data_IF_257387532640
#
_entry.id   IF_257387532640
#
_cell.length_a   1.000
_cell.length_b   1.000
_cell.length_c   1.000
_cell.angle_alpha   90.00
_cell.angle_beta   90.00
_cell.angle_gamma   90.00
#
_symmetry.space_group_name_H-M   'P 1'
#
loop_
_entity.id
_entity.type
_entity.pdbx_description
1 polymer ?
#
# COMPACT_ATOMS: atom_id res chain seq x y z
N UNK A 1 70.64 -42.58 -30.61
CA UNK A 1 69.27 -42.85 -29.78
C UNK A 1 68.49 -41.87 -29.34
N UNK A 2 68.08 -41.46 -29.35
CA UNK A 2 67.04 -39.72 -29.30
C UNK A 2 66.34 -39.99 -27.52
N UNK A 3 66.87 -38.82 -27.25
CA UNK A 3 66.55 -38.44 -26.17
C UNK A 3 64.73 -38.02 -25.75
N UNK A 4 64.18 -38.75 -25.03
CA UNK A 4 63.21 -38.74 -24.30
C UNK A 4 62.66 -37.32 -23.24
N UNK A 5 62.33 -36.42 -24.09
CA UNK A 5 61.70 -35.23 -23.57
C UNK A 5 60.47 -35.62 -22.43
N UNK A 6 60.67 -35.58 -21.25
CA UNK A 6 59.60 -35.36 -19.82
C UNK A 6 58.74 -33.96 -20.31
N UNK A 7 57.33 -34.44 -20.60
CA UNK A 7 56.14 -33.06 -20.59
C UNK A 7 55.96 -33.22 -19.37
N UNK A 8 56.27 -32.33 -18.75
CA UNK A 8 55.16 -31.61 -16.98
C UNK A 8 54.07 -31.05 -17.34
N UNK A 9 52.94 -31.54 -17.26
CA UNK A 9 51.86 -30.94 -17.59
C UNK A 9 51.64 -30.23 -16.43
N UNK A 10 51.44 -28.80 -16.42
CA UNK A 10 51.54 -27.92 -15.14
C UNK A 10 50.13 -27.85 -15.39
N UNK A 11 48.78 -27.55 -14.26
CA UNK A 11 47.76 -27.35 -14.33
C UNK A 11 47.49 -25.98 -13.65
N UNK A 12 46.86 -25.31 -14.25
CA UNK A 12 46.25 -24.06 -13.50
C UNK A 12 45.31 -24.30 -13.14
N UNK A 13 45.33 -24.29 -11.60
CA UNK A 13 43.95 -24.48 -11.35
C UNK A 13 43.68 -22.07 -10.89
N UNK A 14 43.00 -22.08 -11.58
CA UNK A 14 42.10 -21.06 -11.72
C UNK A 14 41.15 -20.85 -10.63
N UNK A 15 41.75 -20.48 -9.56
CA UNK A 15 40.98 -19.66 -8.50
C UNK A 15 40.13 -18.72 -8.74
N UNK A 16 38.70 -18.92 -9.00
CA UNK A 16 37.77 -18.10 -9.41
C UNK A 16 37.79 -17.27 -7.93
N UNK A 17 38.27 -16.43 -7.64
CA UNK A 17 37.85 -15.36 -6.85
C UNK A 17 36.48 -14.80 -7.19
N UNK A 18 35.57 -15.03 -6.51
CA UNK A 18 34.24 -14.31 -7.04
C UNK A 18 34.67 -13.16 -5.90
N UNK A 19 34.86 -11.85 -6.88
CA UNK A 19 34.95 -10.48 -6.13
C UNK A 19 33.40 -10.51 -5.73
N UNK A 20 32.87 -10.68 -4.33
CA UNK A 20 31.56 -9.72 -4.02
C UNK A 20 32.09 -8.35 -3.36
N UNK A 21 31.45 -7.39 -4.03
CA UNK A 21 31.86 -6.45 -4.01
C UNK A 21 31.84 -5.76 -2.21
N UNK A 22 32.90 -5.28 -2.35
CA UNK A 22 33.13 -4.78 -0.52
C UNK A 22 31.85 -4.57 0.32
N UNK A 23 31.24 -3.46 -0.16
CA UNK A 23 29.72 -3.08 -0.35
C UNK A 23 28.44 -4.11 0.58
N UNK A 24 28.49 -5.07 -0.54
CA UNK A 24 27.90 -6.92 0.12
C UNK A 24 28.33 -7.68 0.94
N UNK A 25 29.30 -7.83 0.94
CA UNK A 25 29.66 -8.20 2.24
C UNK A 25 30.18 -7.58 3.59
N UNK A 26 30.30 -6.25 3.64
CA UNK A 26 30.09 -5.84 5.15
C UNK A 26 29.04 -5.73 5.32
N UNK A 27 27.43 -5.54 3.99
CA UNK A 27 26.35 -5.60 4.51
C UNK A 27 25.18 -6.75 5.40
N UNK A 28 25.98 -7.75 4.53
CA UNK A 28 25.71 -9.21 5.13
C UNK A 28 26.11 -9.72 6.45
N UNK A 29 26.98 -8.66 7.08
CA UNK A 29 27.81 -8.95 8.25
C UNK A 29 27.06 -8.15 9.13
N UNK A 30 26.40 -6.98 9.19
CA UNK A 30 25.58 -5.94 9.60
C UNK A 30 24.44 -6.71 10.34
N UNK A 31 23.46 -7.49 9.27
CA UNK A 31 22.35 -8.17 9.32
C UNK A 31 22.09 -9.12 9.69
N UNK A 32 23.49 -10.17 10.28
CA UNK A 32 23.55 -11.29 10.03
C UNK A 32 23.33 -12.07 11.19
N UNK A 33 22.28 -11.70 12.27
CA UNK A 33 22.09 -11.84 13.54
C UNK A 33 20.26 -12.21 13.20
N UNK A 34 19.73 -11.45 11.74
CA UNK A 34 18.53 -11.44 11.48
C UNK A 34 18.68 -12.72 10.00
N UNK A 35 19.44 -13.26 9.63
CA UNK A 35 19.96 -14.09 8.69
C UNK A 35 19.35 -15.54 9.29
N UNK A 36 18.16 -16.19 8.41
CA UNK A 36 18.23 -17.49 8.60
C UNK A 36 18.02 -18.24 7.16
N UNK A 37 18.45 -19.66 7.48
CA UNK A 37 18.21 -20.29 5.81
C UNK A 37 17.18 -20.37 5.17
N UNK A 38 15.92 -20.19 5.92
CA UNK A 38 14.45 -19.90 5.38
C UNK A 38 14.33 -18.91 4.72
N UNK A 39 13.84 -19.13 3.36
CA UNK A 39 13.33 -18.30 2.66
C UNK A 39 11.96 -18.71 1.77
N UNK A 40 11.97 -17.81 1.33
CA UNK A 40 10.19 -17.63 0.09
C UNK A 40 10.74 -17.91 -0.84
N UNK A 41 10.09 -18.41 -2.29
CA UNK A 41 11.05 -18.83 -3.80
C UNK A 41 10.07 -17.64 -4.66
N UNK A 42 9.13 -16.49 -4.32
CA UNK A 42 8.53 -15.02 -4.93
C UNK A 42 9.17 -14.56 -3.93
N UNK A 43 8.70 -13.47 -5.26
CA UNK A 43 9.24 -11.70 -5.25
C UNK A 43 8.01 -11.38 -4.55
N UNK A 44 8.73 -10.21 -3.92
CA UNK A 44 7.44 -9.26 -2.99
C UNK A 44 7.71 -7.75 -3.54
N UNK A 45 6.14 -7.90 -3.98
CA UNK A 45 5.98 -6.57 -3.83
C UNK A 45 5.38 -5.91 -2.73
N UNK A 46 5.57 -4.07 -2.26
CA UNK A 46 5.35 -3.78 -1.33
C UNK A 46 4.55 -2.14 -1.51
N UNK A 47 3.39 -1.51 -0.81
CA UNK A 47 3.07 -0.19 -0.19
C UNK A 47 2.91 -0.14 0.72
N UNK A 48 3.42 1.14 1.39
CA UNK A 48 2.63 1.97 2.19
C UNK A 48 1.19 1.96 2.45
N UNK A 49 0.31 1.54 3.34
CA UNK A 49 -1.13 2.18 3.61
C UNK A 49 -1.29 2.39 5.29
N UNK A 50 -2.28 3.42 5.11
CA UNK A 50 -2.91 4.11 6.28
C UNK A 50 -4.46 3.18 5.90
N UNK A 51 -4.62 2.44 7.46
CA UNK A 51 -5.82 1.03 7.58
C UNK A 51 -6.47 2.22 8.60
N UNK A 52 -7.54 1.41 8.76
CA UNK A 52 -8.32 1.58 10.52
C UNK A 52 -8.51 0.61 10.65
N UNK A 53 -8.40 -0.12 12.27
CA UNK A 53 -8.53 -1.73 12.75
C UNK A 53 -10.00 -1.94 12.97
N UNK A 54 -10.86 -0.66 12.82
CA UNK A 54 -12.29 -0.77 13.17
C UNK A 54 -13.31 -0.48 12.09
N UNK A 55 -14.70 -0.47 12.16
CA UNK A 55 -15.45 0.79 11.53
C UNK A 55 -15.75 2.05 12.42
N UNK A 56 -15.37 2.13 13.02
CA UNK A 56 -15.88 3.35 14.00
C UNK A 56 -14.50 4.56 13.43
N UNK A 57 -15.01 5.63 14.33
CA UNK A 57 -14.14 7.22 14.16
C UNK A 57 -12.23 7.00 14.38
N UNK A 58 -11.27 6.82 13.69
CA UNK A 58 -10.48 6.81 14.38
C UNK A 58 -8.84 7.24 13.76
N UNK A 59 -8.26 7.23 14.35
CA UNK A 59 -6.81 8.11 12.95
C UNK A 59 -6.37 7.02 12.48
N UNK A 60 -5.66 6.60 11.20
CA UNK A 60 -5.45 5.86 10.19
C UNK A 60 -3.69 5.18 10.67
N UNK A 61 -3.69 3.99 11.23
CA UNK A 61 -2.29 3.31 11.31
C UNK A 61 -1.69 3.51 9.71
N UNK A 62 -0.46 3.65 10.27
CA UNK A 62 0.71 3.44 8.53
C UNK A 62 1.13 2.38 8.59
N UNK A 63 1.15 1.18 7.93
CA UNK A 63 1.36 0.00 7.97
C UNK A 63 2.00 0.01 6.78
N UNK A 64 2.64 -1.25 6.64
CA UNK A 64 3.41 -2.14 4.90
C UNK A 64 2.56 -3.20 4.55
N UNK A 65 1.81 -2.90 3.19
CA UNK A 65 1.25 -4.36 2.62
C UNK A 65 2.40 -4.63 1.74
N UNK A 66 2.37 -6.05 1.81
CA UNK A 66 3.70 -7.15 1.45
C UNK A 66 2.28 -8.13 0.48
N UNK A 67 3.04 -8.50 -0.48
CA UNK A 67 2.09 -9.31 -1.28
C UNK A 67 3.41 -10.48 -2.07
N UNK A 68 2.70 -11.27 -2.03
CA UNK A 68 3.40 -12.07 -2.94
C UNK A 68 3.51 -11.65 -5.01
N UNK A 69 4.31 -11.84 -5.59
CA UNK A 69 4.24 -11.43 -7.29
C UNK A 69 3.53 -13.38 -7.42
N UNK A 70 3.60 -14.03 -6.97
CA UNK A 70 2.88 -15.55 -7.13
C UNK A 70 1.51 -14.97 -6.71
N UNK A 71 0.36 -16.15 -7.47
CA UNK A 71 -0.77 -15.99 -7.55
C UNK A 71 -0.98 -17.12 -6.99
N UNK A 72 -1.67 -17.87 -5.84
CA UNK A 72 -2.27 -18.46 -5.04
C UNK A 72 -3.88 -18.63 -5.17
N UNK A 73 -3.72 -20.37 -4.83
CA UNK A 73 -5.52 -20.90 -4.96
C UNK A 73 -6.58 -20.41 -4.25
N UNK A 74 -6.34 -19.37 -3.22
CA UNK A 74 -7.27 -18.80 -2.30
C UNK A 74 -6.24 -16.95 -1.65
N UNK A 75 -7.02 -16.15 -2.46
CA UNK A 75 -7.31 -14.83 -1.80
C UNK A 75 -7.03 -14.80 -0.78
N UNK A 76 -6.77 -15.69 0.67
CA UNK A 76 -6.55 -15.54 1.87
C UNK A 76 -4.97 -16.07 2.32
N UNK A 77 -4.43 -16.49 1.04
CA UNK A 77 -2.89 -17.34 1.59
C UNK A 77 -2.37 -15.99 2.39
N UNK A 78 -1.30 -16.05 2.89
CA UNK A 78 -0.79 -15.27 3.76
C UNK A 78 0.77 -14.74 3.47
N UNK A 79 1.47 -13.96 4.17
CA UNK A 79 3.43 -13.94 3.66
C UNK A 79 3.43 -13.89 5.92
N UNK A 80 4.05 -15.19 5.94
CA UNK A 80 4.25 -15.02 7.36
C UNK A 80 5.85 -14.22 7.24
N UNK A 81 6.31 -13.44 8.55
CA UNK A 81 7.09 -12.52 8.80
C UNK A 81 7.52 -12.26 10.10
N UNK A 82 8.56 -12.06 10.04
CA UNK A 82 9.18 -11.45 11.39
C UNK A 82 9.78 -9.95 11.28
N UNK A 83 9.18 -9.18 12.38
CA UNK A 83 9.23 -7.74 12.18
C UNK A 83 10.09 -7.41 13.44
N UNK A 84 11.58 -6.43 12.98
CA UNK A 84 12.05 -6.04 13.90
C UNK A 84 12.45 -4.47 13.85
N UNK A 85 12.89 -3.96 15.01
CA UNK A 85 12.99 -2.41 14.91
C UNK A 85 14.16 -1.99 15.48
N UNK A 86 15.48 -1.20 14.58
CA UNK A 86 16.87 -1.36 15.66
C UNK A 86 16.22 0.62 15.38
N UNK A 87 16.64 1.74 16.30
CA UNK A 87 16.76 2.81 15.97
C UNK A 87 15.65 3.48 15.21
N UNK A 88 15.93 3.37 13.65
CA UNK A 88 15.14 4.06 12.76
C UNK A 88 15.46 2.99 11.27
N UNK A 89 15.71 1.74 11.69
CA UNK A 89 15.60 0.61 10.55
C UNK A 89 14.56 -0.34 11.22
N UNK A 90 13.78 -0.08 10.24
CA UNK A 90 12.67 -1.50 10.24
C UNK A 90 13.37 -2.56 9.15
N UNK A 91 13.71 -3.74 9.87
CA UNK A 91 13.98 -4.86 9.41
C UNK A 91 12.91 -5.90 9.54
N UNK A 92 12.43 -6.64 7.82
CA UNK A 92 11.22 -7.64 8.07
C UNK A 92 11.98 -8.48 7.35
N UNK A 93 11.88 -9.67 7.95
CA UNK A 93 12.47 -11.14 7.28
C UNK A 93 11.13 -12.04 6.93
N UNK A 94 11.14 -12.73 5.51
CA UNK A 94 10.51 -13.36 5.31
C UNK A 94 10.10 -15.18 5.72
N UNK A 95 9.22 -15.74 6.36
CA UNK A 95 9.62 -16.93 6.99
C UNK A 95 8.68 -17.90 6.20
N UNK A 96 7.31 -17.47 6.02
CA UNK A 96 6.99 -18.47 5.28
C UNK A 96 5.72 -18.28 4.15
N UNK A 97 5.41 -18.67 3.36
CA UNK A 97 3.90 -18.95 2.42
C UNK A 97 2.89 -19.70 3.63
N UNK A 98 2.07 -18.99 4.17
CA UNK A 98 0.88 -19.69 4.66
C UNK A 98 -0.25 -19.84 4.19
N UNK A 99 -0.46 -21.49 3.51
CA UNK A 99 -2.18 -21.54 3.38
C UNK A 99 -3.08 -21.99 4.38
N UNK A 100 -3.98 -21.04 4.21
CA UNK A 100 -5.22 -20.69 5.00
C UNK A 100 -5.95 -22.19 5.28
N UNK A 101 -6.29 -22.28 6.59
CA UNK A 101 -7.56 -23.78 6.93
C UNK A 101 -8.80 -23.73 5.76
N UNK A 102 -9.37 -22.52 5.33
CA UNK A 102 -10.32 -21.74 4.84
C UNK A 102 -10.01 -21.45 3.56
N UNK A 103 -10.16 -21.99 2.61
CA UNK A 103 -10.02 -21.20 0.84
C UNK A 103 -11.01 -20.45 0.49
N UNK A 104 -10.95 -18.79 0.58
CA UNK A 104 -11.56 -17.84 0.06
C UNK A 104 -11.99 -17.71 -1.57
N UNK A 105 -12.82 -18.02 -2.04
CA UNK A 105 -13.20 -18.66 -3.83
C UNK A 105 -12.96 -17.61 -4.61
N UNK A 106 -11.72 -16.79 -4.42
CA UNK A 106 -10.66 -16.42 -5.46
C UNK A 106 -9.62 -16.54 -5.71
N UNK A 107 -8.64 -16.43 -7.03
CA UNK A 107 -7.01 -16.47 -6.77
C UNK A 107 -6.84 -14.97 -6.50
N UNK A 108 -5.44 -14.92 -5.35
CA UNK A 108 -4.89 -13.83 -5.25
C UNK A 108 -3.75 -14.30 -5.00
N UNK A 109 -2.89 -13.09 -4.72
CA UNK A 109 -1.08 -13.12 -3.68
C UNK A 109 -1.52 -13.43 -2.48
N UNK A 110 -0.23 -13.90 -1.81
CA UNK A 110 -0.50 -14.16 -0.45
C UNK A 110 -0.11 -12.75 -0.07
N UNK A 111 -0.86 -12.14 1.15
CA UNK A 111 -0.30 -10.67 1.78
C UNK A 111 -0.37 -11.08 3.38
N UNK A 112 0.40 -10.05 3.84
CA UNK A 112 0.55 -9.75 5.17
C UNK A 112 0.65 -7.83 5.71
N UNK A 113 0.04 -7.24 5.84
CA UNK A 113 0.35 -6.03 7.06
C UNK A 113 1.81 -5.64 7.85
N UNK A 114 2.70 -5.26 8.30
CA UNK A 114 3.46 -4.91 9.02
C UNK A 114 3.78 -3.46 9.31
N UNK A 115 3.81 -2.89 10.52
CA UNK A 115 3.75 -1.68 11.26
C UNK A 115 4.64 -1.27 10.41
N UNK A 116 4.83 0.32 9.85
CA UNK A 116 5.44 1.21 9.65
C UNK A 116 5.64 2.67 10.48
N UNK A 117 6.37 2.52 11.80
CA UNK A 117 6.53 3.43 12.21
C UNK A 117 7.30 4.82 11.50
N UNK A 118 6.72 5.77 12.15
CA UNK A 118 6.34 6.68 12.00
C UNK A 118 7.89 7.70 11.17
N UNK A 119 8.76 7.11 12.59
CA UNK A 119 10.41 7.59 13.19
C UNK A 119 11.23 6.81 11.76
N UNK A 120 10.88 5.76 11.22
CA UNK A 120 11.67 4.83 10.31
C UNK A 120 12.06 5.74 8.89
N UNK A 121 13.81 5.72 8.82
CA UNK A 121 14.37 6.12 7.56
C UNK A 121 14.85 5.31 6.90
N UNK A 122 15.07 3.59 7.14
CA UNK A 122 15.18 2.34 6.36
C UNK A 122 14.86 1.65 6.58
N UNK A 123 14.39 0.53 5.61
CA UNK A 123 13.83 -0.65 5.74
C UNK A 123 14.99 -1.76 4.65
N UNK A 124 14.89 -2.89 5.94
CA UNK A 124 16.16 -3.87 5.41
C UNK A 124 14.65 -5.19 4.89
N UNK A 125 14.57 -5.74 3.77
CA UNK A 125 13.85 -7.14 3.48
C UNK A 125 14.66 -8.15 3.58
N UNK A 126 14.66 -9.14 4.22
CA UNK A 126 15.58 -10.41 4.70
C UNK A 126 14.88 -11.68 3.97
N UNK A 127 14.92 -12.09 3.30
CA UNK A 127 14.74 -13.38 2.46
C UNK A 127 15.85 -14.49 2.09
N UNK A 128 16.25 -15.25 3.41
CA UNK A 128 16.86 -16.51 3.40
C UNK A 128 18.46 -15.92 3.02
N UNK A 129 19.04 -15.51 2.58
CA UNK A 129 20.71 -15.07 2.70
C UNK A 129 20.81 -13.88 1.59
N UNK A 130 19.29 -13.28 1.22
CA UNK A 130 19.31 -12.25 0.29
C UNK A 130 18.93 -11.19 1.19
N UNK A 131 19.38 -9.83 0.89
CA UNK A 131 18.86 -8.25 1.82
C UNK A 131 18.71 -7.24 0.43
N UNK A 132 17.32 -6.86 0.47
CA UNK A 132 16.81 -5.51 -0.10
C UNK A 132 17.01 -4.39 0.72
N UNK A 133 17.42 -3.51 0.38
CA UNK A 133 17.42 -1.69 1.12
C UNK A 133 17.01 -0.78 0.41
N UNK A 134 15.68 -0.26 1.50
CA UNK A 134 15.48 1.02 1.18
C UNK A 134 15.80 2.41 1.81
N UNK A 135 16.24 3.05 1.71
CA UNK A 135 15.77 4.44 2.31
C UNK A 135 14.29 5.05 2.14
N UNK A 136 14.20 5.12 3.34
CA UNK A 136 12.77 5.72 3.54
C UNK A 136 12.43 7.02 4.45
N UNK A 137 11.53 7.84 3.56
CA UNK A 137 10.98 8.91 3.64
C UNK A 137 9.53 9.71 4.56
N UNK A 138 9.35 9.77 5.65
CA UNK A 138 8.07 9.60 6.08
C UNK A 138 7.76 10.85 6.71
N UNK A 139 6.87 12.12 6.25
CA UNK A 139 6.12 13.52 6.62
C UNK A 139 5.02 13.38 6.91
N UNK A 140 3.93 14.26 7.40
CA UNK A 140 2.66 14.51 6.67
C UNK A 140 1.84 14.39 5.74
N UNK A 141 2.17 14.61 4.44
CA UNK A 141 2.15 14.80 3.24
C UNK A 141 2.10 13.52 2.91
N UNK A 142 3.43 12.59 2.52
CA UNK A 142 3.90 11.65 2.03
C UNK A 142 4.51 10.41 2.48
N UNK A 143 4.85 9.19 2.10
CA UNK A 143 5.63 8.14 2.04
C UNK A 143 6.86 8.06 0.96
N UNK A 144 7.80 8.10 0.87
CA UNK A 144 8.58 7.63 -0.37
C UNK A 144 9.56 6.96 0.38
N UNK A 145 9.64 5.79 -1.03
CA UNK A 145 10.97 4.92 -0.70
C UNK A 145 12.11 4.87 -1.50
N UNK A 146 12.59 5.21 -1.65
CA UNK A 146 13.53 4.61 -2.46
C UNK A 146 14.60 3.38 -2.29
N UNK A 147 15.04 2.36 -3.39
CA UNK A 147 16.21 1.64 -3.46
C UNK A 147 17.20 2.00 -3.47
N UNK A 148 17.75 1.28 -2.38
CA UNK A 148 19.52 1.21 -2.43
C UNK A 148 20.05 0.09 -3.21
N UNK A 149 19.52 -0.71 -2.46
CA UNK A 149 19.66 -2.40 -3.21
C UNK A 149 18.50 -3.09 -3.51
N UNK A 150 18.20 -3.72 -4.35
CA UNK A 150 17.34 -4.46 -4.67
C UNK A 150 17.43 -6.01 -5.51
N UNK A 151 16.79 -7.37 -5.25
CA UNK A 151 17.24 -8.58 -5.51
C UNK A 151 16.24 -9.02 -5.47
N UNK A 152 14.72 -8.79 -4.89
CA UNK A 152 13.78 -10.00 -4.33
C UNK A 152 12.50 -9.50 -4.10
N UNK A 153 12.54 -7.68 -4.00
CA UNK A 153 11.21 -6.90 -3.26
C UNK A 153 11.14 -5.85 -4.57
N UNK A 154 10.02 -4.99 -4.49
CA UNK A 154 9.72 -4.16 -5.61
C UNK A 154 8.94 -3.47 -4.94
N UNK A 155 8.66 -1.83 -4.51
CA UNK A 155 7.57 -0.72 -4.32
C UNK A 155 6.93 -0.72 -5.50
N UNK A 156 5.75 -0.66 -5.33
CA UNK A 156 4.45 -0.37 -6.30
C UNK A 156 3.94 1.14 -6.49
N UNK A 157 4.67 1.46 -5.77
CA UNK A 157 4.86 3.20 -5.96
C UNK A 157 5.62 3.63 -5.34
N UNK A 158 6.58 4.35 -6.01
CA UNK A 158 7.82 5.20 -5.20
C UNK A 158 7.70 6.34 -4.33
N UNK A 159 6.07 6.80 -4.21
CA UNK A 159 5.50 8.03 -3.49
C UNK A 159 4.26 7.32 -3.21
N UNK A 160 3.86 7.86 -1.99
CA UNK A 160 2.04 7.80 -1.62
C UNK A 160 1.84 8.26 -0.92
N UNK A 161 0.42 9.58 -1.59
CA UNK A 161 0.57 10.62 -0.17
C UNK A 161 -0.34 9.70 0.96
N UNK A 162 -0.10 10.50 1.58
CA UNK A 162 -1.08 10.39 3.32
C UNK A 162 -2.17 11.17 3.75
N UNK A 163 -3.26 10.68 4.09
CA UNK A 163 -4.93 11.25 4.59
C UNK A 163 -4.52 12.65 4.86
N UNK A 164 -5.02 13.27 4.43
CA UNK A 164 -4.40 14.92 4.88
C UNK A 164 -5.61 15.04 6.09
N UNK A 165 -4.85 15.67 7.11
CA UNK A 165 -6.24 15.96 8.53
C UNK A 165 -6.95 16.95 7.96
N UNK A 166 -8.27 16.88 8.83
CA UNK A 166 -9.99 17.33 8.52
C UNK A 166 -9.82 17.35 6.80
N UNK A 167 -9.62 16.40 6.48
CA UNK A 167 -10.85 15.91 5.14
C UNK A 167 -11.21 14.83 4.09
N UNK A 168 -11.63 15.12 3.54
CA UNK A 168 -13.09 13.52 2.96
C UNK A 168 -12.82 13.53 1.78
N UNK A 169 -13.34 12.30 1.00
CA UNK A 169 -13.44 12.27 -0.40
C UNK A 169 -14.88 11.89 -0.38
N UNK A 170 -14.77 12.72 -1.74
CA UNK A 170 -16.73 12.30 -2.49
C UNK A 170 -16.44 11.33 -3.26
N UNK A 171 -17.08 10.32 -3.17
CA UNK A 171 -17.10 9.23 -4.22
C UNK A 171 -18.15 9.03 -4.40
N UNK A 172 -18.96 8.86 -6.15
CA UNK A 172 -20.15 8.81 -6.56
C UNK A 172 -19.85 7.54 -7.63
N UNK A 173 -20.84 6.90 -7.47
CA UNK A 173 -21.34 5.54 -9.02
C UNK A 173 -22.93 5.98 -9.61
N UNK A 174 -23.19 6.18 -10.59
CA UNK A 174 -24.44 6.16 -11.19
C UNK A 174 -24.76 4.94 -12.35
N UNK A 175 -26.40 5.18 -12.82
CA UNK A 175 -26.25 4.59 -13.65
C UNK A 175 -25.80 5.30 -15.16
N UNK A 176 -26.18 4.97 -16.17
CA UNK A 176 -26.19 5.54 -17.33
C UNK A 176 -27.19 6.90 -17.57
N UNK A 177 -28.25 6.77 -16.71
CA UNK A 177 -29.25 7.78 -16.96
C UNK A 177 -29.30 9.10 -15.94
N UNK A 178 -28.93 8.63 -15.00
CA UNK A 178 -28.96 9.39 -13.73
C UNK A 178 -27.47 10.19 -13.51
N UNK A 179 -26.61 10.53 -13.99
CA UNK A 179 -25.01 10.70 -14.44
C UNK A 179 -25.16 12.06 -13.36
N UNK A 180 -26.22 12.96 -13.86
CA UNK A 180 -26.17 14.59 -13.35
C UNK A 180 -26.17 14.71 -11.89
N UNK A 181 -26.62 13.02 -10.92
CA UNK A 181 -26.77 13.14 -9.60
C UNK A 181 -25.32 13.80 -9.24
N UNK A 182 -23.99 13.41 -9.61
CA UNK A 182 -22.29 13.56 -9.32
C UNK A 182 -22.10 15.31 -9.65
N UNK A 183 -23.24 15.52 -10.54
CA UNK A 183 -22.50 17.17 -10.59
C UNK A 183 -23.75 17.85 -9.93
N UNK A 184 -24.44 17.52 -9.55
CA UNK A 184 -25.74 18.27 -8.50
C UNK A 184 -25.30 18.31 -7.30
N UNK A 185 -25.08 16.77 -6.76
CA UNK A 185 -24.47 17.01 -5.22
C UNK A 185 -23.07 17.46 -4.84
N UNK A 186 -21.92 17.32 -5.85
CA UNK A 186 -20.86 18.17 -6.06
C UNK A 186 -20.63 19.34 -5.96
N UNK A 187 -21.86 20.33 -6.78
CA UNK A 187 -22.42 22.05 -6.64
C UNK A 187 -22.32 21.99 -4.46
N UNK A 188 -23.23 21.09 -4.27
CA UNK A 188 -23.93 21.63 -3.04
C UNK A 188 -22.13 21.36 -1.99
N UNK A 189 -21.20 20.88 -2.20
CA UNK A 189 -20.05 20.47 -1.78
C UNK A 189 -19.41 21.81 -2.08
N UNK A 190 -19.03 22.42 -3.42
CA UNK A 190 -18.50 23.51 -3.74
C UNK A 190 -18.80 24.89 -3.10
N UNK A 191 -20.16 24.92 -3.17
CA UNK A 191 -21.31 26.12 -2.93
C UNK A 191 -21.12 25.87 -0.95
N UNK A 192 -20.63 25.18 -0.40
CA UNK A 192 -20.84 25.01 1.33
C UNK A 192 -19.05 25.79 1.45
N UNK A 193 -19.62 27.02 2.36
CA UNK A 193 -18.06 28.16 2.87
C UNK A 193 -17.00 27.12 3.53
N UNK A 194 -17.64 26.56 4.20
CA UNK A 194 -16.85 25.23 5.05
C UNK A 194 -16.12 24.54 4.43
N UNK A 195 -16.10 24.05 2.85
CA UNK A 195 -15.20 23.48 2.46
C UNK A 195 -14.27 23.56 1.44
N UNK A 196 -13.27 22.89 1.25
CA UNK A 196 -12.30 23.62 0.13
C UNK A 196 -11.58 22.50 -1.00
N UNK A 197 -12.08 22.51 -2.02
CA UNK A 197 -11.89 21.49 -2.96
C UNK A 197 -10.24 21.25 -3.06
N UNK A 198 -9.50 20.09 -3.10
CA UNK A 198 -7.80 20.63 -3.30
C UNK A 198 -8.03 18.67 -4.09
N UNK A 199 -6.38 19.44 -5.04
CA UNK A 199 -6.12 18.13 -5.99
C UNK A 199 -4.69 17.67 -5.00
N UNK A 200 -4.36 16.74 -5.07
CA UNK A 200 -3.07 15.88 -4.36
C UNK A 200 -2.12 16.58 -5.57
N UNK A 201 -0.92 16.96 -5.17
CA UNK A 201 -0.15 17.98 -6.01
C UNK A 201 1.13 16.92 -5.92
N UNK A 202 1.75 16.83 -7.16
CA UNK A 202 3.29 16.12 -7.42
C UNK A 202 2.67 14.71 -8.04
N UNK A 203 3.88 13.97 -7.93
CA UNK A 203 3.51 11.89 -7.83
C UNK A 203 3.11 11.52 -6.66
N UNK A 204 2.51 10.56 -6.96
CA UNK A 204 2.46 9.69 -5.86
C UNK A 204 0.76 8.76 -5.70
N UNK A 205 0.60 7.35 -5.31
CA UNK A 205 -0.50 7.17 -4.83
C UNK A 205 -1.15 7.85 -4.17
N UNK A 206 -2.77 8.08 -5.13
CA UNK A 206 -3.39 9.00 -4.03
C UNK A 206 -4.19 7.66 -2.87
N UNK A 207 -4.18 8.46 -1.28
CA UNK A 207 -4.83 7.44 -0.18
C UNK A 207 -6.29 7.23 -0.61
N UNK A 208 -7.13 7.93 -0.61
CA UNK A 208 -8.86 7.58 -1.32
C UNK A 208 -8.65 6.83 -2.45
N UNK A 209 -9.86 6.57 -2.26
CA UNK A 209 -10.36 5.86 -3.41
C UNK A 209 -10.55 7.07 -4.85
N UNK A 210 -10.04 6.86 -6.04
CA UNK A 210 -10.04 7.37 -6.95
C UNK A 210 -11.37 7.51 -7.87
N UNK A 211 -12.39 6.37 -7.73
CA UNK A 211 -13.60 5.88 -8.39
C UNK A 211 -14.53 4.99 -7.20
N UNK A 212 -15.82 5.57 -7.36
CA UNK A 212 -16.38 4.26 -7.33
C UNK A 212 -16.12 2.86 -7.63
N UNK A 213 -16.61 1.65 -7.70
CA UNK A 213 -16.50 0.41 -8.39
C UNK A 213 -17.64 -0.07 -8.42
N UNK A 214 -18.19 -1.24 -9.14
CA UNK A 214 -19.34 -2.22 -9.09
C UNK A 214 -20.69 -0.90 -9.98
N UNK A 215 -20.14 0.21 -10.25
CA UNK A 215 -20.97 0.91 -11.42
C UNK A 215 -21.03 1.18 -12.79
N UNK A 216 -22.48 1.30 -13.31
CA UNK A 216 -22.07 1.45 -15.14
C UNK A 216 -21.47 2.80 -14.93
N UNK A 217 -21.61 3.56 -14.43
CA UNK A 217 -20.32 4.88 -14.64
C UNK A 217 -19.88 4.96 -12.96
N UNK A 218 -18.61 5.10 -13.49
CA UNK A 218 -17.78 5.25 -12.21
C UNK A 218 -17.24 6.51 -12.62
N UNK A 219 -17.96 7.65 -11.56
CA UNK A 219 -16.95 9.23 -11.31
C UNK A 219 -15.77 9.01 -10.55
N UNK A 220 -14.84 10.11 -11.81
CA UNK A 220 -13.74 10.24 -10.34
C UNK A 220 -13.98 10.96 -9.02
N UNK A 221 -13.54 10.47 -7.91
CA UNK A 221 -13.51 11.11 -6.62
C UNK A 221 -13.37 12.92 -6.54
N UNK A 222 -13.92 13.32 -5.99
CA UNK A 222 -13.19 14.52 -5.50
C UNK A 222 -12.81 15.07 -4.03
N UNK A 223 -12.00 15.69 -3.31
CA UNK A 223 -11.28 15.39 -2.31
C UNK A 223 -11.50 16.92 -1.76
N UNK A 224 -11.82 16.86 -0.53
CA UNK A 224 -12.24 18.54 0.60
C UNK A 224 -11.71 18.12 1.43
N UNK A 225 -11.58 19.43 1.99
CA UNK A 225 -10.79 20.16 3.71
C UNK A 225 -11.90 20.75 4.10
N UNK A 226 -12.25 20.44 5.37
CA UNK A 226 -12.93 20.90 6.01
C UNK A 226 -12.09 21.37 7.45
N UNK A 227 -12.50 22.88 8.24
CA UNK A 227 -11.58 23.55 9.45
C UNK A 227 -12.32 22.70 10.63
N UNK A 228 -13.69 22.51 10.80
CA UNK A 228 -14.61 22.26 11.97
C UNK A 228 -15.15 20.62 11.87
N UNK A 229 -15.09 19.81 12.61
CA UNK A 229 -15.40 18.60 12.43
C UNK A 229 -16.95 18.74 12.78
N UNK A 230 -17.62 19.71 13.10
CA UNK A 230 -19.04 19.83 13.37
C UNK A 230 -19.30 20.55 11.33
N UNK A 231 -18.52 20.74 10.82
CA UNK A 231 -19.19 20.83 9.71
C UNK A 231 -19.37 19.93 8.63
N UNK A 232 -18.19 19.15 8.66
CA UNK A 232 -18.46 17.35 8.40
C UNK A 232 -19.44 16.47 8.86
N UNK A 233 -19.99 16.38 10.00
CA UNK A 233 -21.13 16.39 10.68
C UNK A 233 -22.37 16.29 10.02
N UNK A 234 -22.84 17.96 10.04
CA UNK A 234 -23.89 18.07 9.08
C UNK A 234 -23.79 18.04 7.28
N UNK A 235 -22.98 17.15 6.94
CA UNK A 235 -23.33 16.17 5.52
C UNK A 235 -24.16 15.26 5.50
N UNK A 236 -24.06 14.47 7.27
CA UNK A 236 -25.36 13.46 7.17
C UNK A 236 -26.53 14.08 6.69
N UNK A 237 -26.78 14.68 7.08
CA UNK A 237 -28.15 15.54 6.89
C UNK A 237 -28.34 16.26 5.63
N UNK A 238 -27.62 17.02 4.97
CA UNK A 238 -27.35 17.35 3.53
C UNK A 238 -27.50 15.96 2.62
N UNK A 239 -26.61 15.10 3.02
CA UNK A 239 -26.85 14.13 1.70
C UNK A 239 -28.18 13.30 1.83
N UNK A 240 -28.67 12.92 3.30
CA UNK A 240 -30.16 12.23 3.30
C UNK A 240 -30.86 13.00 2.84
N UNK A 241 -31.20 14.39 2.93
CA UNK A 241 -31.72 14.99 2.20
C UNK A 241 -32.10 15.11 0.63
N UNK A 242 -30.52 14.93 0.16
CA UNK A 242 -30.55 15.44 -1.46
C UNK A 242 -31.03 13.80 -1.76
N UNK A 243 -30.46 12.66 -1.25
CA UNK A 243 -30.47 11.55 -1.24
C UNK A 243 -31.90 10.93 -1.50
N UNK A 244 -32.89 11.17 -0.56
CA UNK A 244 -34.59 11.44 -0.52
C UNK A 244 -35.26 11.79 -1.95
N UNK A 245 -35.05 12.64 -2.60
CA UNK A 245 -35.04 13.28 -3.26
C UNK A 245 -34.87 13.15 -4.72
N UNK A 246 -33.39 12.76 -5.26
CA UNK A 246 -33.25 12.42 -6.15
C UNK A 246 -32.55 11.15 -6.65
N UNK A 247 -32.55 10.43 -5.38
CA UNK A 247 -32.23 8.77 -5.61
C UNK A 247 -32.84 7.56 -5.51
N UNK A 248 -33.55 7.22 -6.17
CA UNK A 248 -34.47 5.97 -5.83
C UNK A 248 -33.91 4.88 -5.69
N UNK A 249 -34.31 4.30 -4.29
CA UNK A 249 -33.80 3.03 -3.72
C UNK A 249 -33.52 2.11 -4.94
N UNK A 250 -32.37 1.50 -4.63
CA UNK A 250 -31.77 0.37 -5.08
C UNK A 250 -31.68 0.65 -6.90
N UNK A 251 -31.57 1.93 -7.53
CA UNK A 251 -31.25 2.21 -8.52
C UNK A 251 -30.17 2.33 -9.04
N UNK A 252 -28.91 1.75 -8.44
CA UNK A 252 -27.68 1.65 -8.48
C UNK A 252 -26.93 3.08 -8.51
N UNK A 253 -27.32 3.59 -8.13
CA UNK A 253 -26.86 5.02 -7.40
C UNK A 253 -26.05 5.20 -6.36
N UNK A 254 -25.11 4.98 -6.29
CA UNK A 254 -24.70 5.67 -4.47
C UNK A 254 -23.65 6.80 -4.48
N UNK A 255 -23.86 7.57 -3.32
CA UNK A 255 -22.53 8.76 -2.96
C UNK A 255 -22.26 8.17 -1.29
N UNK A 256 -20.79 8.30 -1.41
CA UNK A 256 -20.24 7.99 -0.54
C UNK A 256 -19.50 8.94 0.06
N UNK A 257 -19.48 9.25 1.21
CA UNK A 257 -18.52 10.22 1.64
C UNK A 257 -17.48 9.63 3.11
N UNK A 258 -16.40 10.04 2.67
CA UNK A 258 -15.03 9.16 3.78
C UNK A 258 -14.12 10.26 3.83
N UNK A 259 -14.54 10.54 5.74
CA UNK A 259 -13.16 11.51 5.84
C UNK A 259 -11.80 11.13 6.45
N UNK A 260 -10.78 11.20 6.64
CA UNK A 260 -9.40 11.21 6.96
C UNK A 260 -9.48 10.02 8.17
N UNK A 261 -10.37 9.81 9.34
CA UNK A 261 -10.57 9.65 10.48
C UNK A 261 -11.73 8.71 10.49
N UNK A 262 -11.85 7.92 9.40
CA UNK A 262 -13.16 7.10 8.89
C UNK A 262 -14.27 7.53 9.07
N UNK A 263 -14.66 8.26 9.23
CA UNK A 263 -16.32 8.68 9.66
C UNK A 263 -16.70 8.76 8.29
N UNK A 264 -17.24 8.06 7.79
CA UNK A 264 -18.25 7.55 6.42
C UNK A 264 -19.94 7.97 6.88
N UNK A 265 -20.62 8.63 5.72
CA UNK A 265 -21.70 9.06 5.36
C UNK A 265 -22.12 8.29 3.47
N UNK A 266 -23.53 7.33 3.85
CA UNK A 266 -23.69 6.79 2.18
C UNK A 266 -25.06 7.18 2.26
N UNK A 267 -25.00 7.32 0.71
CA UNK A 267 -26.93 7.69 0.60
C UNK A 267 -27.89 6.51 0.66
N UNK A 268 -27.27 4.87 0.82
CA UNK A 268 -27.86 3.85 1.29
C UNK A 268 -28.50 3.89 2.39
N UNK A 269 -28.04 4.42 3.56
CA UNK A 269 -28.15 3.94 4.30
C UNK A 269 -29.37 4.42 5.41
N UNK A 270 -30.38 5.85 5.11
CA UNK A 270 -31.50 5.99 5.57
C UNK A 270 -32.36 6.11 4.29
N UNK A 271 -32.14 5.60 3.60
CA UNK A 271 -32.99 5.37 1.68
C UNK A 271 -33.89 4.34 1.61
#
# INVERSE_FOLDING_TARGET
>A
MRGMRKLIFIGSTVLFFSCTSGDEATRSTEYSEYMLAVSIETDIDFMPKEIYTSNDVQIPELKLELRSTEIYGCLNFGVEVSQFKNERTLIIRFESIVEPGICLTAMGPARTMVDLPLDVNKIIFINGNKLDEYDVSINEEKVSFSAVSKSFTTSLYEDTFRLPKHSFAFVCGTNTDNTHIYDEFLSILRENPAFEEFEFEGDGRIPYAETSDGHWVNHLSKYFKYTEVSDFEKLAVVLNNFSSQHIEKNSGVSIALTSWDNWQYYSWVEN
#
